data_IF_668386514083
#
_entry.id   IF_668386514083
#
_cell.length_a   1.000
_cell.length_b   1.000
_cell.length_c   1.000
_cell.angle_alpha   90.00
_cell.angle_beta   90.00
_cell.angle_gamma   90.00
#
_symmetry.space_group_name_H-M   'P 1'
#
loop_
_entity.id
_entity.type
_entity.pdbx_description
1 polymer ?
#
# COMPACT_ATOMS: atom_id res chain seq x y z
N UNK A 1 -31.87 16.54 12.11
CA UNK A 1 -32.70 15.57 12.04
C UNK A 1 -32.02 14.59 12.16
N UNK A 2 -32.98 13.29 12.26
CA UNK A 2 -32.19 11.99 12.19
C UNK A 2 -32.41 11.71 10.79
N UNK A 3 -30.98 10.86 9.88
CA UNK A 3 -31.49 10.71 8.58
C UNK A 3 -32.60 9.30 8.58
N UNK A 4 -33.00 9.02 7.46
CA UNK A 4 -33.74 8.16 7.12
C UNK A 4 -33.46 6.90 6.32
N UNK A 5 -32.71 6.70 6.86
CA UNK A 5 -31.82 5.07 5.87
C UNK A 5 -32.36 4.07 6.56
N UNK A 6 -33.30 2.91 5.90
CA UNK A 6 -33.12 1.62 6.17
C UNK A 6 -32.14 0.94 7.25
N UNK A 7 -32.47 0.55 8.48
CA UNK A 7 -31.98 -0.29 9.43
C UNK A 7 -31.44 -1.96 9.13
N UNK A 8 -30.14 -1.86 10.46
CA UNK A 8 -29.79 -2.94 10.43
C UNK A 8 -29.46 -3.18 11.94
N UNK A 9 -29.85 -4.69 12.46
CA UNK A 9 -29.56 -4.68 13.58
C UNK A 9 -28.40 -5.71 13.79
N UNK A 10 -27.33 -5.17 14.70
CA UNK A 10 -26.63 -5.89 14.78
C UNK A 10 -26.61 -6.80 16.73
N UNK A 11 -25.55 -8.01 16.34
CA UNK A 11 -25.81 -8.81 17.82
C UNK A 11 -25.00 -8.16 19.17
N UNK A 12 -24.68 -8.36 20.13
CA UNK A 12 -24.09 -7.92 21.38
C UNK A 12 -22.32 -7.73 20.88
N UNK A 13 -22.03 -9.34 19.77
CA UNK A 13 -20.88 -9.19 19.56
C UNK A 13 -20.33 -8.07 18.44
N UNK A 14 -20.89 -7.95 17.20
CA UNK A 14 -21.00 -6.99 16.86
C UNK A 14 -20.84 -5.29 17.65
N UNK A 15 -21.70 -5.07 18.64
CA UNK A 15 -21.64 -4.38 19.62
C UNK A 15 -20.07 -3.95 19.71
N UNK A 16 -19.82 -4.89 20.47
CA UNK A 16 -18.57 -4.80 20.78
C UNK A 16 -17.28 -4.66 20.08
N UNK A 17 -17.33 -5.45 18.54
CA UNK A 17 -16.67 -5.00 18.10
C UNK A 17 -16.47 -3.50 17.08
N UNK A 18 -17.92 -2.89 17.39
CA UNK A 18 -17.88 -1.69 16.84
C UNK A 18 -17.46 -0.55 17.57
N UNK A 19 -17.49 -0.99 19.06
CA UNK A 19 -16.99 0.06 20.18
C UNK A 19 -15.56 0.07 20.06
N UNK A 20 -14.78 -1.14 19.93
CA UNK A 20 -13.12 -1.15 19.90
C UNK A 20 -12.83 -0.14 18.41
N UNK A 21 -13.86 0.76 17.71
CA UNK A 21 -13.75 1.36 16.83
C UNK A 21 -13.49 0.73 15.23
N UNK A 22 -13.87 -0.37 15.15
CA UNK A 22 -14.03 -0.80 13.92
C UNK A 22 -14.78 -0.37 12.60
N UNK A 23 -14.86 -0.23 11.57
CA UNK A 23 -15.18 0.62 10.71
C UNK A 23 -15.86 -0.79 9.72
N UNK A 24 -15.40 -2.09 10.09
CA UNK A 24 -16.58 -3.31 9.13
C UNK A 24 -17.31 -4.17 9.81
N UNK A 25 -18.17 -4.50 9.80
CA UNK A 25 -19.24 -5.36 10.36
C UNK A 25 -19.62 -6.58 9.63
N UNK A 26 -19.09 -7.50 9.80
CA UNK A 26 -18.94 -8.61 9.30
C UNK A 26 -20.56 -9.89 9.42
N UNK A 27 -20.53 -10.49 8.22
CA UNK A 27 -22.07 -10.89 8.61
C UNK A 27 -22.45 -12.21 9.40
N UNK A 28 -21.55 -12.36 10.49
CA UNK A 28 -21.80 -13.25 11.54
C UNK A 28 -22.01 -12.71 12.71
N UNK A 29 -22.32 -11.10 12.47
CA UNK A 29 -22.58 -9.86 13.52
C UNK A 29 -23.85 -9.57 13.64
N UNK A 30 -24.60 -9.44 12.10
CA UNK A 30 -25.80 -9.05 11.70
C UNK A 30 -26.59 -9.79 11.78
N UNK A 31 -28.10 -9.67 12.90
CA UNK A 31 -29.32 -10.45 13.22
C UNK A 31 -30.57 -9.89 12.25
N UNK A 32 -30.45 -9.23 12.01
CA UNK A 32 -31.78 -8.73 11.11
C UNK A 32 -31.16 -7.51 9.89
N UNK A 33 -32.05 -7.13 8.91
CA UNK A 33 -31.98 -5.92 8.29
C UNK A 33 -33.57 -5.73 7.44
N UNK A 34 -33.67 -4.57 7.81
CA UNK A 34 -34.76 -4.15 6.78
C UNK A 34 -35.05 -4.59 5.63
N UNK A 35 -36.39 -5.20 4.78
CA UNK A 35 -36.59 -5.65 3.51
C UNK A 35 -36.17 -4.85 2.61
N UNK A 36 -36.07 -5.04 1.49
CA UNK A 36 -35.55 -4.71 -0.30
C UNK A 36 -34.36 -3.46 0.08
N UNK A 37 -33.77 -3.79 0.96
CA UNK A 37 -32.41 -3.09 0.74
C UNK A 37 -31.51 -3.45 -0.09
N UNK A 38 -30.95 -2.66 -1.01
CA UNK A 38 -30.18 -3.11 -2.44
C UNK A 38 -28.77 -3.31 -1.81
N UNK A 39 -28.31 -4.12 -2.78
CA UNK A 39 -26.57 -4.37 -2.40
C UNK A 39 -25.51 -2.68 -2.66
N UNK A 40 -25.06 -2.56 -1.99
CA UNK A 40 -24.43 -1.03 -1.96
C UNK A 40 -25.16 -0.24 -1.07
N UNK A 41 -26.36 -0.29 -0.97
CA UNK A 41 -27.50 0.70 -0.16
C UNK A 41 -27.05 1.37 0.86
N UNK A 42 -27.08 2.61 1.24
CA UNK A 42 -26.79 3.31 2.14
C UNK A 42 -28.08 2.77 4.10
N UNK A 43 -26.98 2.29 5.16
CA UNK A 43 -28.17 1.74 6.33
C UNK A 43 -27.67 2.39 7.47
N UNK A 44 -28.32 2.58 8.52
CA UNK A 44 -27.88 2.88 9.90
C UNK A 44 -27.67 1.24 10.73
N UNK A 45 -27.37 1.46 11.42
CA UNK A 45 -26.67 0.47 12.09
C UNK A 45 -27.00 0.76 13.79
N UNK A 46 -27.68 -0.06 14.30
CA UNK A 46 -28.40 -0.20 15.35
C UNK A 46 -28.49 -1.56 16.25
N UNK A 47 -28.78 -1.42 17.35
CA UNK A 47 -28.34 -2.50 18.08
C UNK A 47 -30.12 -2.66 18.96
N UNK A 48 -30.30 -4.22 19.36
CA UNK A 48 -31.63 -4.78 20.08
C UNK A 48 -32.39 -3.86 20.63
N UNK A 49 -31.43 -2.50 21.24
CA UNK A 49 -32.37 -1.73 22.09
C UNK A 49 -32.32 -0.38 21.65
N UNK A 50 -31.75 -0.36 20.25
CA UNK A 50 -32.15 0.75 19.31
C UNK A 50 -30.72 1.66 19.16
N UNK A 51 -30.16 1.51 20.12
CA UNK A 51 -28.36 2.25 20.08
C UNK A 51 -28.34 2.27 18.42
N UNK A 52 -27.91 3.63 18.00
CA UNK A 52 -27.06 4.07 16.87
C UNK A 52 -25.59 3.42 16.86
N UNK A 53 -25.11 3.10 15.66
CA UNK A 53 -23.54 2.70 16.08
C UNK A 53 -22.91 3.26 14.78
N UNK A 54 -23.60 3.57 13.67
CA UNK A 54 -22.89 4.29 12.76
C UNK A 54 -24.32 4.27 11.06
N UNK A 55 -23.90 4.63 9.92
CA UNK A 55 -24.27 5.19 8.56
C UNK A 55 -23.10 4.47 7.80
N UNK A 56 -23.91 2.95 7.12
CA UNK A 56 -22.34 2.66 6.39
C UNK A 56 -23.09 2.01 4.65
N UNK A 57 -22.40 1.66 3.89
CA UNK A 57 -22.87 0.79 2.61
C UNK A 57 -23.06 -0.42 2.72
N UNK A 58 -24.41 -0.94 2.70
CA UNK A 58 -24.43 -2.56 3.22
C UNK A 58 -24.07 -3.41 1.78
N UNK A 59 -23.62 -4.73 2.35
CA UNK A 59 -23.41 -5.95 1.38
C UNK A 59 -24.39 -7.09 1.63
N UNK A 60 -25.53 -7.38 0.20
CA UNK A 60 -25.66 -8.92 0.29
C UNK A 60 -25.02 -9.91 0.10
N UNK A 61 -23.59 -9.72 -0.72
CA UNK A 61 -22.89 -10.47 -1.09
C UNK A 61 -21.45 -10.41 -0.42
N UNK A 62 -20.88 -9.46 0.45
CA UNK A 62 -19.52 -9.71 0.68
C UNK A 62 -19.32 -10.21 2.23
N UNK A 63 -18.31 -10.67 3.09
CA UNK A 63 -18.52 -11.25 3.95
C UNK A 63 -18.14 -9.77 5.13
N UNK A 64 -18.11 -8.84 4.72
CA UNK A 64 -18.16 -7.19 5.18
C UNK A 64 -18.74 -6.84 5.04
N UNK A 65 -20.55 -6.81 5.63
CA UNK A 65 -21.47 -7.37 5.42
C UNK A 65 -21.93 -5.28 5.72
N UNK A 66 -20.96 -4.81 6.14
CA UNK A 66 -21.38 -3.11 6.62
C UNK A 66 -20.19 -2.07 6.68
N UNK A 67 -19.61 -1.66 5.43
CA UNK A 67 -18.42 -0.69 5.58
C UNK A 67 -19.42 0.70 6.00
N UNK A 68 -19.11 1.38 7.56
CA UNK A 68 -19.40 2.52 8.03
C UNK A 68 -18.22 3.55 7.57
N UNK A 69 -19.85 4.42 6.91
CA UNK A 69 -18.91 5.61 6.64
C UNK A 69 -19.38 7.06 7.55
N UNK A 70 -20.20 7.04 8.58
CA UNK A 70 -20.29 7.97 9.65
C UNK A 70 -20.63 7.55 11.21
N UNK A 71 -20.00 8.05 11.89
CA UNK A 71 -20.46 7.80 13.61
C UNK A 71 -21.59 8.86 13.85
N UNK A 72 -21.64 9.78 12.96
CA UNK A 72 -22.92 10.58 13.33
C UNK A 72 -24.05 10.30 13.04
N UNK A 73 -25.23 9.90 13.76
CA UNK A 73 -26.25 9.71 13.14
C UNK A 73 -27.50 10.90 12.22
N UNK A 74 -26.66 12.09 12.14
CA UNK A 74 -27.80 13.03 11.72
C UNK A 74 -26.85 13.60 10.42
N UNK A 75 -25.94 13.25 9.90
CA UNK A 75 -25.12 13.24 8.67
C UNK A 75 -25.55 12.06 7.89
N UNK A 76 -26.09 12.84 6.53
CA UNK A 76 -26.42 12.44 5.18
C UNK A 76 -25.16 12.54 4.38
N UNK A 77 -24.94 11.36 4.03
CA UNK A 77 -24.37 10.63 3.04
C UNK A 77 -24.65 11.00 1.68
N UNK A 78 -24.32 12.02 1.91
CA UNK A 78 -24.50 12.70 0.05
C UNK A 78 -23.41 13.26 -0.85
N UNK A 79 -23.80 14.43 -1.96
CA UNK A 79 -22.41 15.44 -2.51
C UNK A 79 -21.12 15.40 -1.09
N UNK A 80 -22.12 16.48 -0.24
CA UNK A 80 -21.09 17.06 0.33
C UNK A 80 -20.50 16.10 1.78
N UNK A 81 -21.05 14.82 1.51
CA UNK A 81 -19.98 14.59 2.62
C UNK A 81 -18.92 13.85 1.70
N UNK A 82 -18.96 13.41 0.66
CA UNK A 82 -17.83 12.84 -0.50
C UNK A 82 -17.06 13.78 -0.49
N UNK A 83 -17.57 15.31 -0.72
CA UNK A 83 -16.67 16.56 -1.40
C UNK A 83 -15.60 16.69 0.52
N UNK A 84 -16.34 16.45 1.53
CA UNK A 84 -15.59 17.17 2.42
C UNK A 84 -14.46 15.83 2.98
N UNK A 85 -14.58 14.77 2.80
CA UNK A 85 -13.72 13.20 2.80
C UNK A 85 -12.71 13.60 1.98
N UNK A 86 -12.70 13.88 0.63
CA UNK A 86 -11.89 13.84 -0.29
C UNK A 86 -11.18 15.30 0.06
N UNK A 87 -11.61 16.20 0.50
CA UNK A 87 -11.08 17.28 0.74
C UNK A 87 -9.86 16.99 2.01
N UNK A 88 -10.67 16.65 2.80
CA UNK A 88 -9.58 16.14 3.86
C UNK A 88 -8.96 15.58 3.90
N UNK A 89 -8.62 14.55 3.12
CA UNK A 89 -7.71 13.11 2.57
C UNK A 89 -6.75 14.27 1.81
N UNK A 90 -7.06 15.25 1.00
CA UNK A 90 -6.36 16.61 -0.08
C UNK A 90 -5.16 17.14 0.74
N UNK A 91 -6.05 17.87 1.87
CA UNK A 91 -5.42 18.80 2.90
C UNK A 91 -3.93 18.08 3.93
N UNK A 92 -5.08 16.56 4.31
CA UNK A 92 -4.13 15.80 5.18
C UNK A 92 -2.36 15.54 3.54
N UNK A 93 -2.34 15.29 2.81
CA UNK A 93 -1.48 14.94 1.63
C UNK A 93 -0.62 16.38 1.84
N UNK A 94 -1.14 17.22 1.60
CA UNK A 94 -0.73 19.05 1.66
C UNK A 94 0.58 18.93 2.80
N UNK A 95 0.02 18.12 3.88
CA UNK A 95 0.87 18.37 5.08
C UNK A 95 1.68 17.60 5.17
N UNK A 96 1.54 16.30 4.94
CA UNK A 96 2.52 15.33 4.87
C UNK A 96 3.77 15.14 3.61
N UNK A 97 3.00 15.27 2.73
CA UNK A 97 3.78 15.33 1.49
C UNK A 97 4.15 16.72 0.51
N UNK A 98 4.17 17.79 1.17
CA UNK A 98 4.43 18.73 0.69
C UNK A 98 4.99 19.00 -0.67
N UNK A 99 5.99 18.11 -0.78
CA UNK A 99 6.73 18.02 -1.94
C UNK A 99 7.26 17.19 -2.95
N UNK A 100 6.19 16.08 -2.89
CA UNK A 100 5.47 15.04 -3.89
C UNK A 100 3.39 14.87 -4.17
N UNK A 101 3.47 15.93 -4.02
CA UNK A 101 1.84 15.88 -4.13
C UNK A 101 1.56 15.45 -5.60
N UNK A 102 2.58 15.73 -6.37
CA UNK A 102 2.04 15.10 -8.21
C UNK A 102 2.23 13.37 -8.38
N UNK A 103 3.21 12.67 -6.86
CA UNK A 103 3.11 11.68 -6.86
C UNK A 103 3.01 11.13 -5.94
N UNK A 104 1.70 10.88 -5.12
CA UNK A 104 0.96 10.48 -4.44
C UNK A 104 -0.03 9.90 -3.92
N UNK A 105 -0.46 9.03 -2.63
CA UNK A 105 -1.61 8.61 -2.88
C UNK A 105 -2.51 9.62 -2.03
N UNK A 106 -3.53 9.77 -2.59
CA UNK A 106 -4.41 10.40 -2.11
C UNK A 106 -5.39 10.14 -1.37
N UNK A 107 -6.06 8.65 -1.99
CA UNK A 107 -6.77 8.43 -1.18
C UNK A 107 -6.63 6.40 -0.53
N UNK A 108 -6.26 6.39 1.10
CA UNK A 108 -6.14 5.53 1.28
C UNK A 108 -7.33 4.59 1.80
N UNK A 109 -8.30 4.40 1.36
CA UNK A 109 -9.50 3.34 1.52
C UNK A 109 -10.04 4.13 3.24
N UNK A 110 -10.08 3.07 4.13
CA UNK A 110 -10.75 2.98 4.93
C UNK A 110 -10.11 4.14 5.73
N UNK A 111 -8.63 4.22 5.99
CA UNK A 111 -7.97 5.21 6.46
C UNK A 111 -8.27 7.09 6.70
N UNK A 112 -8.95 7.18 5.10
CA UNK A 112 -9.43 7.99 5.28
C UNK A 112 -11.07 8.23 5.23
N UNK A 113 -11.27 6.86 5.80
CA UNK A 113 -12.49 6.86 5.95
C UNK A 113 -13.61 7.45 5.19
N UNK A 114 -12.98 6.52 3.47
CA UNK A 114 -13.83 6.52 2.53
C UNK A 114 -13.32 4.90 2.01
N UNK A 115 -14.21 3.91 2.41
CA UNK A 115 -14.28 2.55 2.64
C UNK A 115 -14.07 1.51 1.22
N UNK A 116 -12.96 1.12 0.57
CA UNK A 116 -12.70 0.47 -0.40
C UNK A 116 -12.67 1.50 -1.78
N UNK A 117 -11.84 2.67 -1.60
CA UNK A 117 -11.95 3.61 -2.54
C UNK A 117 -10.05 3.95 -2.17
N UNK A 118 -9.54 3.24 -3.26
CA UNK A 118 -8.28 3.78 -3.62
C UNK A 118 -7.79 5.13 -4.67
N UNK A 119 -7.40 6.07 -3.97
CA UNK A 119 -6.89 6.99 -5.51
C UNK A 119 -5.04 7.32 -4.91
N UNK A 120 -4.46 7.06 -6.35
CA UNK A 120 -3.08 7.44 -6.68
C UNK A 120 -3.10 8.29 -7.73
N UNK A 121 -2.06 8.92 -7.46
CA UNK A 121 -1.90 10.35 -8.53
C UNK A 121 0.08 10.17 -8.80
N UNK A 122 -0.55 10.27 -10.41
CA UNK A 122 1.05 9.84 -11.24
C UNK A 122 1.02 11.44 -12.40
N UNK A 123 1.49 12.56 -11.72
CA UNK A 123 1.89 13.43 -12.31
C UNK A 123 0.53 14.33 -12.31
N UNK A 124 0.02 14.26 -13.92
CA UNK A 124 -2.10 14.86 -14.00
C UNK A 124 -2.59 13.61 -14.00
N UNK A 125 -2.33 12.50 -14.01
CA UNK A 125 -3.16 10.70 -14.03
C UNK A 125 -3.62 10.63 -12.63
N UNK A 126 -4.59 10.41 -12.39
CA UNK A 126 -5.34 10.10 -11.22
C UNK A 126 -5.57 8.27 -11.25
N UNK A 127 -5.04 7.55 -10.15
CA UNK A 127 -5.47 5.97 -10.68
C UNK A 127 -6.03 5.80 -9.73
N UNK A 128 -7.45 4.84 -9.99
CA UNK A 128 -8.34 4.47 -8.83
C UNK A 128 -8.80 3.40 -8.93
N UNK A 129 -9.27 3.13 -7.63
CA UNK A 129 -9.27 1.44 -7.36
C UNK A 129 -10.76 1.82 -6.48
N UNK A 130 -11.21 0.69 -6.91
CA UNK A 130 -13.00 0.76 -5.97
C UNK A 130 -12.69 -0.68 -5.59
N UNK A 131 -12.84 -0.79 -4.37
CA UNK A 131 -13.24 -2.27 -4.28
C UNK A 131 -14.56 -2.66 -3.75
N UNK A 132 -15.60 -2.20 -3.53
CA UNK A 132 -16.88 -2.40 -3.27
C UNK A 132 -18.49 -2.06 -3.72
N UNK A 133 -19.06 -2.17 -3.61
CA UNK A 133 -20.52 -1.79 -4.42
C UNK A 133 -20.99 -0.55 -3.78
N UNK A 134 -21.22 -0.49 -2.97
CA UNK A 134 -21.29 1.05 -2.05
C UNK A 134 -20.41 2.32 -3.08
N UNK A 135 -19.34 2.21 -2.94
CA UNK A 135 -18.60 2.96 -3.82
C UNK A 135 -18.75 3.28 -4.82
N UNK A 136 -18.74 1.79 -5.69
CA UNK A 136 -18.97 1.44 -7.33
C UNK A 136 -20.48 2.49 -7.85
N UNK A 137 -21.42 2.34 -7.13
CA UNK A 137 -22.65 3.39 -7.43
C UNK A 137 -22.24 4.80 -7.07
N UNK A 138 -21.72 5.31 -6.62
CA UNK A 138 -21.04 7.11 -6.30
C UNK A 138 -20.28 6.91 -6.85
N UNK A 139 -19.11 6.29 -7.75
CA UNK A 139 -17.67 6.53 -8.34
C UNK A 139 -17.89 7.70 -9.13
N UNK A 140 -19.04 8.13 -10.38
CA UNK A 140 -19.00 9.17 -11.25
C UNK A 140 -18.78 10.27 -10.38
N UNK A 141 -20.03 10.51 -8.98
CA UNK A 141 -20.00 11.85 -8.32
C UNK A 141 -18.62 12.00 -7.89
N UNK A 142 -17.87 11.19 -7.22
CA UNK A 142 -16.80 10.67 -6.59
C UNK A 142 -15.61 11.79 -7.12
N UNK A 143 -15.44 11.08 -8.71
CA UNK A 143 -14.49 11.53 -9.66
C UNK A 143 -14.60 12.62 -10.14
N UNK A 144 -16.57 13.00 -10.55
CA UNK A 144 -16.69 15.07 -10.26
C UNK A 144 -15.72 15.43 -9.49
N UNK A 145 -15.94 15.16 -7.89
CA UNK A 145 -15.45 15.72 -7.24
C UNK A 145 -13.94 15.99 -6.89
N UNK A 146 -13.60 14.92 -7.37
CA UNK A 146 -11.95 15.06 -7.44
C UNK A 146 -11.17 15.54 -8.36
N UNK A 147 -11.60 15.39 -9.02
CA UNK A 147 -11.66 16.51 -10.37
C UNK A 147 -11.29 18.20 -10.46
N UNK A 148 -12.54 18.28 -9.69
CA UNK A 148 -13.00 19.45 -8.82
C UNK A 148 -11.65 20.26 -7.88
N UNK A 149 -11.74 19.53 -6.81
CA UNK A 149 -10.96 19.76 -5.12
C UNK A 149 -9.25 19.91 -6.26
N UNK A 150 -8.98 18.67 -7.01
CA UNK A 150 -7.65 19.23 -7.72
C UNK A 150 -7.39 20.21 -8.76
N UNK A 151 -8.29 20.98 -9.07
CA UNK A 151 -8.23 22.07 -10.21
C UNK A 151 -8.41 22.98 -9.21
N UNK A 152 -9.29 23.01 -7.84
CA UNK A 152 -9.52 24.51 -6.98
C UNK A 152 -7.83 24.36 -6.50
N UNK A 153 -7.44 23.61 -6.00
CA UNK A 153 -5.52 23.56 -5.74
C UNK A 153 -4.58 23.27 -6.91
N UNK A 154 -4.86 24.40 -7.67
CA UNK A 154 -4.17 24.15 -9.05
C UNK A 154 -3.44 23.31 -9.96
N UNK A 155 -3.72 21.97 -9.36
CA UNK A 155 -2.96 20.68 -9.72
C UNK A 155 -4.87 20.36 -10.94
N UNK A 156 -4.53 20.40 -12.12
CA UNK A 156 -5.14 19.83 -13.53
C UNK A 156 -5.01 18.42 -13.81
N UNK A 157 -5.85 17.92 -13.60
CA UNK A 157 -5.94 15.84 -13.76
C UNK A 157 -6.43 16.27 -15.08
N UNK A 158 -5.88 15.68 -16.06
CA UNK A 158 -5.79 15.06 -17.62
C UNK A 158 -6.45 13.92 -17.73
N UNK A 159 -6.37 12.92 -16.65
CA UNK A 159 -7.07 11.81 -17.03
C UNK A 159 -7.23 11.22 -15.59
N UNK A 160 -8.13 10.58 -15.52
CA UNK A 160 -8.74 9.30 -14.68
C UNK A 160 -8.91 7.78 -15.28
N UNK A 161 -7.34 6.97 -14.68
CA UNK A 161 -7.12 5.37 -14.84
C UNK A 161 -8.07 4.72 -13.97
N UNK A 162 -8.72 3.61 -14.06
CA UNK A 162 -9.53 2.71 -13.51
C UNK A 162 -8.43 1.46 -13.46
N UNK A 163 -7.98 0.98 -12.49
CA UNK A 163 -7.01 -0.31 -11.97
C UNK A 163 -8.05 -1.06 -11.19
N UNK A 164 -9.03 -1.46 -11.50
CA UNK A 164 -10.41 -2.32 -11.26
C UNK A 164 -10.19 -4.07 -11.09
N UNK A 165 -8.77 -4.00 -11.38
CA UNK A 165 -8.18 -5.09 -12.18
C UNK A 165 -8.16 -6.49 -11.14
N UNK A 166 -8.39 -5.81 -9.65
CA UNK A 166 -8.44 -6.19 -8.05
C UNK A 166 -9.09 -7.36 -8.02
N UNK A 167 -8.64 -8.45 -7.64
CA UNK A 167 -9.57 -10.18 -6.98
C UNK A 167 -10.53 -9.70 -5.55
N UNK A 168 -10.83 -8.64 -5.20
CA UNK A 168 -11.44 -8.56 -4.17
C UNK A 168 -12.75 -8.16 -4.59
N UNK A 169 -12.49 -7.33 -6.09
CA UNK A 169 -13.93 -7.44 -6.27
C UNK A 169 -14.86 -8.33 -6.61
N UNK A 170 -14.41 -9.44 -7.28
CA UNK A 170 -15.35 -10.31 -7.05
C UNK A 170 -15.85 -11.03 -5.89
N UNK A 171 -15.39 -11.15 -5.01
CA UNK A 171 -15.76 -11.46 -3.55
C UNK A 171 -16.69 -10.13 -3.08
N UNK A 172 -16.82 -9.31 -3.71
CA UNK A 172 -17.57 -8.02 -3.38
C UNK A 172 -19.17 -8.29 -4.84
N UNK A 173 -18.68 -9.11 -5.76
CA UNK A 173 -19.63 -9.24 -6.70
C UNK A 173 -19.45 -8.25 -8.20
N UNK A 174 -18.64 -7.37 -7.80
CA UNK A 174 -18.06 -6.76 -8.76
C UNK A 174 -17.34 -7.14 -9.83
N UNK A 175 -17.25 -6.58 -10.99
CA UNK A 175 -16.69 -7.51 -12.53
C UNK A 175 -15.50 -6.73 -12.66
N UNK A 176 -14.45 -7.23 -12.51
CA UNK A 176 -12.44 -7.27 -12.71
C UNK A 176 -12.86 -5.96 -13.97
N UNK A 177 -11.47 -4.90 -14.34
CA UNK A 177 -11.77 -4.31 -15.59
C UNK A 177 -10.56 -3.56 -15.51
N UNK A 178 -10.11 -2.88 -16.16
CA UNK A 178 -8.33 -1.21 -16.19
C UNK A 178 -9.27 -0.70 -17.72
N UNK A 179 -8.95 0.40 -17.67
CA UNK A 179 -9.01 1.47 -18.32
C UNK A 179 -8.99 3.05 -17.93
N UNK A 180 -9.06 3.65 -18.96
CA UNK A 180 -9.58 5.30 -18.71
C UNK A 180 -11.07 5.37 -18.32
N UNK A 181 -11.39 6.21 -17.68
CA UNK A 181 -12.59 6.48 -17.05
C UNK A 181 -13.19 7.91 -17.88
N UNK A 182 -11.70 8.28 -17.60
CA UNK A 182 -11.77 10.00 -18.21
C UNK A 182 -10.31 9.90 -18.89
N UNK A 183 -10.47 10.89 -19.89
CA UNK A 183 -9.15 10.75 -21.03
C UNK A 183 -9.50 11.72 -21.84
N UNK A 184 -10.25 12.53 -22.02
CA UNK A 184 -10.70 14.15 -23.02
C UNK A 184 -9.49 14.37 -23.91
N UNK A 185 -7.65 14.05 -23.59
CA UNK A 185 -6.88 14.60 -23.83
C UNK A 185 -5.99 13.57 -25.18
N UNK A 186 -6.28 12.11 -24.73
CA UNK A 186 -5.97 11.01 -25.35
C UNK A 186 -4.45 10.55 -24.67
N UNK A 187 -4.16 10.98 -23.26
CA UNK A 187 -3.28 10.64 -22.86
C UNK A 187 -2.59 9.20 -22.48
N UNK A 188 -1.43 9.42 -22.54
CA UNK A 188 -0.70 8.02 -22.48
C UNK A 188 -0.88 6.99 -21.15
N UNK A 189 -1.64 5.96 -20.71
CA UNK A 189 -1.18 5.66 -19.30
C UNK A 189 0.08 4.97 -18.70
N UNK A 190 1.25 5.57 -19.81
CA UNK A 190 2.55 5.35 -19.24
C UNK A 190 3.40 7.10 -19.27
N UNK A 191 3.76 7.33 -17.64
CA UNK A 191 4.15 8.81 -17.46
C UNK A 191 5.66 8.85 -16.67
N UNK A 192 6.09 9.67 -16.79
CA UNK A 192 7.45 9.37 -16.59
C UNK A 192 7.33 10.41 -14.55
N UNK A 193 7.51 9.78 -13.71
CA UNK A 193 7.12 11.04 -11.86
C UNK A 193 8.85 11.11 -11.73
N UNK A 194 8.80 12.28 -10.54
CA UNK A 194 9.68 12.41 -9.87
C UNK A 194 9.84 12.11 -8.57
N UNK A 195 10.29 11.10 -7.84
CA UNK A 195 10.41 10.82 -6.76
C UNK A 195 11.49 11.02 -5.84
N UNK A 196 11.37 12.21 -5.28
CA UNK A 196 13.24 12.47 -4.27
C UNK A 196 13.87 12.97 -5.22
N UNK A 197 13.62 13.40 -6.18
CA UNK A 197 14.89 13.93 -7.20
C UNK A 197 15.04 12.76 -8.24
N UNK A 198 14.82 11.59 -8.16
CA UNK A 198 14.76 10.50 -8.94
C UNK A 198 13.96 10.45 -10.17
N UNK A 199 14.07 10.24 -11.53
CA UNK A 199 12.95 9.99 -12.21
C UNK A 199 12.53 8.83 -12.86
N UNK A 200 11.17 8.32 -12.52
CA UNK A 200 10.71 6.54 -12.44
C UNK A 200 9.66 6.96 -13.64
N UNK A 201 10.10 6.11 -14.70
CA UNK A 201 8.73 5.68 -15.72
C UNK A 201 8.10 4.69 -14.91
N UNK A 202 6.53 5.03 -14.90
CA UNK A 202 5.44 4.40 -14.58
C UNK A 202 4.64 3.88 -15.91
N UNK A 203 4.40 2.87 -15.69
CA UNK A 203 3.38 2.29 -16.22
C UNK A 203 1.92 1.62 -15.51
N UNK A 204 0.76 2.39 -15.86
CA UNK A 204 -0.54 2.42 -15.13
C UNK A 204 -0.89 1.36 -15.46
N UNK A 205 -0.96 1.39 -16.89
CA UNK A 205 -2.16 -0.14 -17.10
C UNK A 205 -1.31 -1.61 -16.57
N UNK A 206 -0.03 -1.44 -17.00
CA UNK A 206 0.82 -2.88 -16.64
C UNK A 206 1.43 -3.01 -15.66
N UNK A 207 1.99 -1.79 -14.66
CA UNK A 207 2.68 -1.99 -13.82
C UNK A 207 1.68 -2.48 -12.35
N UNK A 208 2.22 -2.87 -11.60
CA UNK A 208 2.30 -3.81 -10.25
C UNK A 208 1.33 -2.30 -9.83
N UNK A 209 0.03 -3.18 -8.81
CA UNK A 209 -0.76 -2.33 -8.11
C UNK A 209 -1.47 -1.23 -9.01
N UNK A 210 -1.16 0.06 -8.36
CA UNK A 210 -1.52 1.42 -9.28
C UNK A 210 -0.69 1.69 -10.82
N UNK A 211 0.72 0.59 -10.55
CA UNK A 211 1.74 1.74 -11.69
C UNK A 211 2.83 1.14 -10.75
N UNK A 212 2.82 1.56 -9.35
CA UNK A 212 4.11 1.62 -9.15
C UNK A 212 4.03 1.59 -7.14
N UNK A 213 4.82 1.39 -6.75
CA UNK A 213 4.98 1.77 -4.81
C UNK A 213 5.50 2.45 -4.26
N UNK A 214 4.36 3.81 -4.30
CA UNK A 214 4.44 4.70 -3.42
C UNK A 214 4.72 4.76 -2.08
N UNK A 215 4.04 3.64 -1.68
CA UNK A 215 4.55 3.40 -0.11
C UNK A 215 5.67 3.34 0.76
N UNK A 216 6.45 2.79 -0.12
CA UNK A 216 8.33 2.83 0.39
C UNK A 216 8.67 4.15 -0.16
N UNK A 217 8.67 5.14 -0.71
CA UNK A 217 8.72 6.42 -1.07
C UNK A 217 10.01 7.00 0.32
N UNK A 218 9.70 6.95 1.24
CA UNK A 218 10.16 7.56 2.50
C UNK A 218 11.61 6.34 3.01
N UNK A 219 11.13 5.20 2.82
CA UNK A 219 12.00 3.95 2.87
C UNK A 219 13.35 4.22 1.77
N UNK A 220 13.08 4.35 0.75
CA UNK A 220 14.22 4.29 -0.40
C UNK A 220 14.58 5.72 0.32
N UNK A 221 14.80 6.58 0.71
CA UNK A 221 15.43 7.50 0.92
C UNK A 221 16.18 7.51 2.04
N UNK A 222 15.63 6.55 3.79
CA UNK A 222 16.58 5.99 4.45
C UNK A 222 17.80 4.83 3.90
N UNK A 223 17.57 4.58 3.02
CA UNK A 223 18.56 3.61 2.34
C UNK A 223 19.48 4.63 1.45
N UNK A 224 19.19 5.72 0.66
CA UNK A 224 19.90 6.52 0.07
C UNK A 224 21.32 7.08 1.24
N UNK A 225 20.43 7.32 2.29
CA UNK A 225 21.14 8.26 3.68
C UNK A 225 22.88 7.04 3.78
N UNK A 226 22.37 5.62 3.65
CA UNK A 226 23.76 5.33 4.19
C UNK A 226 24.49 4.31 2.75
N UNK A 227 24.08 4.78 2.02
CA UNK A 227 24.49 4.11 0.63
C UNK A 227 25.68 4.74 0.14
N UNK A 228 26.41 5.84 0.76
CA UNK A 228 27.82 6.23 -0.29
C UNK A 228 28.90 5.52 0.29
N UNK A 229 29.84 5.11 -1.06
CA UNK A 229 30.72 4.54 -0.94
C UNK A 229 30.81 2.81 -0.57
N UNK A 230 28.94 2.32 -0.91
CA UNK A 230 29.25 0.71 -0.32
C UNK A 230 28.59 -0.05 -1.31
N UNK A 231 28.67 -1.20 -1.55
CA UNK A 231 28.53 -2.39 -2.43
C UNK A 231 27.23 -2.36 -2.08
N UNK A 232 26.04 -2.43 -2.49
CA UNK A 232 24.97 -2.39 -2.30
C UNK A 232 23.95 -4.04 -2.87
N UNK A 233 23.22 -4.75 -2.57
CA UNK A 233 22.81 -5.88 -3.41
C UNK A 233 21.17 -5.13 -3.13
N UNK A 234 20.34 -5.10 -4.11
CA UNK A 234 18.78 -4.82 -3.69
C UNK A 234 18.40 -6.16 -4.52
N UNK A 235 17.81 -7.29 -3.50
CA UNK A 235 16.74 -8.30 -3.78
C UNK A 235 15.36 -7.80 -3.78
N UNK A 236 14.59 -8.42 -5.36
CA UNK A 236 13.20 -8.42 -5.25
C UNK A 236 13.21 -6.87 -5.59
N UNK A 237 14.06 -6.36 -6.82
CA UNK A 237 14.40 -5.09 -6.46
C UNK A 237 13.05 -4.38 -8.17
N UNK A 238 12.39 -5.22 -8.51
CA UNK A 238 11.36 -4.90 -9.49
C UNK A 238 12.10 -3.64 -10.08
N UNK A 239 11.17 -2.41 -10.20
CA UNK A 239 11.68 -1.66 -11.49
C UNK A 239 12.99 -0.79 -10.68
N UNK A 240 13.75 -1.23 -9.90
CA UNK A 240 14.88 -1.14 -9.33
C UNK A 240 14.86 -0.11 -8.33
N UNK A 241 13.74 0.68 -7.52
CA UNK A 241 13.17 1.86 -6.79
C UNK A 241 14.14 1.95 -5.84
N UNK A 242 14.72 0.94 -5.25
CA UNK A 242 15.78 0.92 -4.37
C UNK A 242 17.17 1.24 -4.84
N UNK A 243 17.38 0.42 -6.02
CA UNK A 243 18.91 0.17 -6.73
C UNK A 243 19.21 2.22 -7.20
N UNK A 244 18.08 2.77 -7.34
CA UNK A 244 18.36 3.90 -7.95
C UNK A 244 18.66 5.09 -6.59
N UNK A 245 18.04 4.68 -5.77
CA UNK A 245 18.11 4.99 -4.36
C UNK A 245 19.69 4.91 -4.16
N UNK A 246 20.24 3.97 -4.08
CA UNK A 246 21.38 3.59 -3.21
C UNK A 246 22.70 4.24 -4.46
N UNK A 247 22.26 4.46 -5.91
CA UNK A 247 23.02 4.72 -6.95
C UNK A 247 23.05 6.55 -6.48
N UNK A 248 22.04 6.86 -6.19
CA UNK A 248 22.00 8.59 -6.07
C UNK A 248 22.63 8.88 -4.77
N UNK A 249 22.62 7.71 -3.72
CA UNK A 249 23.38 8.03 -2.68
C UNK A 249 24.47 7.77 -2.53
N UNK A 250 25.10 7.80 -4.19
CA UNK A 250 26.67 7.74 -4.19
C UNK A 250 27.25 6.40 -3.91
N UNK A 251 26.36 5.12 -3.95
CA UNK A 251 26.67 3.80 -3.82
C UNK A 251 28.14 4.10 -4.55
N UNK A 252 29.09 2.71 -4.34
CA UNK A 252 29.66 1.97 -4.87
C UNK A 252 29.89 1.39 -5.81
N UNK A 253 28.92 0.43 -6.11
CA UNK A 253 28.20 -0.41 -7.02
C UNK A 253 26.68 -0.92 -6.78
N UNK A 254 25.93 -1.31 -7.24
CA UNK A 254 24.53 -1.99 -6.93
C UNK A 254 24.54 -2.78 -8.03
N UNK A 255 24.14 -4.14 -7.18
CA UNK A 255 23.64 -4.99 -8.18
C UNK A 255 21.68 -5.27 -7.62
N UNK A 256 21.05 -5.20 -8.42
CA UNK A 256 19.58 -5.16 -8.58
C UNK A 256 19.21 -6.26 -9.07
N UNK A 257 18.63 -7.19 -8.58
CA UNK A 257 17.95 -8.89 -8.66
C UNK A 257 16.85 -8.99 -8.66
N UNK A 258 16.10 -9.67 -9.61
CA UNK A 258 14.74 -9.84 -9.79
C UNK A 258 14.80 -10.95 -10.31
N UNK A 259 13.41 -11.69 -10.38
CA UNK A 259 13.09 -12.76 -11.65
C UNK A 259 12.28 -12.29 -12.88
N UNK A 260 11.53 -10.93 -12.73
CA UNK A 260 11.47 -10.19 -13.82
C UNK A 260 11.84 -10.01 -14.50
N UNK A 261 12.23 -10.29 -16.06
CA UNK A 261 13.42 -9.78 -16.73
C UNK A 261 12.83 -8.24 -17.07
N UNK A 262 10.97 -7.95 -17.48
CA UNK A 262 10.31 -6.96 -18.22
C UNK A 262 10.29 -5.85 -17.14
N UNK A 263 10.54 -6.15 -15.58
CA UNK A 263 10.49 -5.15 -14.12
C UNK A 263 12.29 -4.81 -14.40
N UNK A 264 13.18 -5.65 -14.77
CA UNK A 264 14.91 -5.35 -14.98
C UNK A 264 14.78 -4.46 -16.17
N UNK A 265 14.81 -5.27 -16.91
CA UNK A 265 14.52 -3.53 -18.53
C UNK A 265 14.15 -2.50 -18.08
N UNK A 266 12.69 -2.24 -17.43
CA UNK A 266 12.34 -1.14 -17.35
C UNK A 266 12.84 -0.62 -15.46
N UNK A 267 13.29 -1.21 -15.39
CA UNK A 267 14.51 -1.05 -14.46
C UNK A 267 16.28 -0.15 -15.01
N UNK A 268 16.70 -0.46 -15.65
CA UNK A 268 17.74 0.08 -16.45
C UNK A 268 17.15 0.98 -17.10
N UNK A 269 15.94 1.16 -17.96
CA UNK A 269 15.33 2.37 -18.52
C UNK A 269 15.16 3.46 -17.51
N UNK A 270 15.24 3.41 -16.06
CA UNK A 270 15.11 4.03 -15.02
C UNK A 270 16.63 4.66 -14.48
N UNK A 271 17.46 3.70 -14.67
CA UNK A 271 18.67 4.09 -14.48
C UNK A 271 18.92 5.12 -15.20
N UNK A 272 18.88 5.11 -17.00
CA UNK A 272 19.24 5.62 -17.56
C UNK A 272 18.94 6.85 -17.64
N UNK A 273 17.87 7.33 -17.57
CA UNK A 273 16.82 8.62 -17.20
C UNK A 273 17.44 9.27 -16.38
N UNK A 274 18.10 8.90 -15.07
CA UNK A 274 19.21 9.06 -14.06
C UNK A 274 20.18 9.40 -13.99
N UNK A 275 20.96 8.96 -15.03
CA UNK A 275 22.50 8.45 -15.77
C UNK A 275 22.97 7.83 -14.75
N UNK A 276 22.55 6.52 -14.11
CA UNK A 276 23.14 5.65 -13.32
C UNK A 276 23.20 4.68 -13.91
N UNK A 277 23.15 4.04 -15.42
CA UNK A 277 23.06 3.23 -15.70
C UNK A 277 24.61 2.39 -15.55
N UNK A 278 25.84 2.93 -15.57
CA UNK A 278 26.80 2.47 -15.43
C UNK A 278 27.18 2.26 -13.60
N UNK A 279 26.27 2.29 -12.70
CA UNK A 279 26.16 2.29 -11.35
C UNK A 279 25.60 1.15 -10.92
N UNK A 280 24.52 0.90 -11.45
CA UNK A 280 23.63 -0.33 -11.55
C UNK A 280 23.47 -1.78 -11.94
N UNK A 281 24.33 -2.75 -11.86
CA UNK A 281 24.06 -4.37 -12.46
C UNK A 281 22.66 -4.73 -12.49
N UNK A 282 21.91 -4.75 -13.20
CA UNK A 282 20.36 -5.57 -13.23
C UNK A 282 20.85 -7.18 -13.61
N UNK A 283 20.12 -8.40 -12.75
CA UNK A 283 20.47 -9.75 -12.94
C UNK A 283 19.26 -10.10 -12.76
N UNK A 284 19.12 -11.35 -13.53
CA UNK A 284 17.44 -11.99 -13.72
C UNK A 284 17.80 -13.26 -13.18
N UNK A 285 17.60 -13.45 -11.60
CA UNK A 285 17.75 -14.69 -11.13
C UNK A 285 16.69 -15.02 -9.89
N UNK A 286 16.69 -16.51 -9.33
CA UNK A 286 15.83 -16.40 -8.14
C UNK A 286 16.81 -15.85 -6.93
N UNK A 287 16.10 -15.10 -6.22
CA UNK A 287 16.50 -14.32 -4.51
C UNK A 287 17.05 -15.27 -3.81
N UNK A 288 16.62 -16.59 -4.02
CA UNK A 288 17.18 -17.55 -2.69
C UNK A 288 18.12 -18.48 -3.23
N UNK A 289 18.15 -18.53 -4.78
CA UNK A 289 19.45 -19.05 -5.36
C UNK A 289 20.54 -18.11 -5.44
N UNK A 290 20.23 -17.11 -5.65
CA UNK A 290 21.71 -15.98 -5.77
C UNK A 290 22.25 -15.70 -4.67
N UNK A 291 21.28 -15.52 -3.26
CA UNK A 291 22.06 -15.31 -2.07
C UNK A 291 22.69 -16.22 -1.53
N UNK A 292 22.42 -17.30 -1.66
CA UNK A 292 23.09 -18.99 -1.86
C UNK A 292 24.66 -18.88 -2.26
N UNK A 293 24.50 -18.16 -3.55
CA UNK A 293 25.91 -18.46 -4.39
C UNK A 293 26.97 -17.09 -4.20
N UNK A 294 26.52 -16.17 -2.99
CA UNK A 294 27.37 -15.21 -2.46
C UNK A 294 28.86 -14.94 -1.40
N UNK A 295 29.48 -14.91 -1.95
CA UNK A 295 30.66 -14.99 -0.99
C UNK A 295 30.51 -14.06 0.20
N UNK A 296 31.01 -14.40 1.26
CA UNK A 296 31.35 -13.59 2.59
C UNK A 296 31.87 -12.06 2.17
N UNK A 297 31.39 -10.69 2.44
CA UNK A 297 31.28 -9.40 2.38
C UNK A 297 31.53 -8.98 0.82
N UNK A 298 31.09 -9.88 0.11
CA UNK A 298 31.06 -9.44 -1.24
C UNK A 298 29.74 -7.52 -1.56
N UNK A 299 28.89 -7.37 -0.48
CA UNK A 299 28.11 -6.78 -0.28
C UNK A 299 28.34 -6.07 1.14
N UNK A 300 27.89 -5.09 1.15
CA UNK A 300 28.42 -3.43 2.63
C UNK A 300 27.01 -3.51 2.89
N UNK A 301 25.92 -3.53 1.64
CA UNK A 301 24.31 -3.59 2.25
C UNK A 301 23.47 -4.57 1.54
N UNK A 302 22.68 -5.43 2.44
CA UNK A 302 21.66 -6.26 1.50
C UNK A 302 20.40 -5.49 2.10
N UNK A 303 19.66 -5.11 0.70
CA UNK A 303 17.91 -4.75 0.71
C UNK A 303 17.19 -6.30 0.52
N UNK A 304 16.16 -6.91 1.56
CA UNK A 304 15.17 -7.82 0.60
C UNK A 304 13.65 -6.82 0.87
N UNK A 305 13.37 -6.56 0.06
CA UNK A 305 11.92 -6.35 0.25
C UNK A 305 11.15 -7.51 -0.71
N UNK A 306 10.85 -8.60 -0.17
CA UNK A 306 10.35 -9.66 -1.16
C UNK A 306 8.60 -9.52 -1.10
N UNK A 307 8.28 -9.73 -2.24
CA UNK A 307 6.54 -9.98 -2.15
C UNK A 307 5.91 -10.42 -0.80
N UNK A 308 4.49 -10.22 -0.89
CA UNK A 308 3.79 -10.89 0.76
C UNK A 308 4.22 -12.28 0.35
N UNK A 309 4.33 -13.39 1.05
CA UNK A 309 5.09 -14.45 1.74
C UNK A 309 3.46 -14.86 2.22
N UNK A 310 2.42 -14.37 2.79
CA UNK A 310 1.23 -14.71 3.05
C UNK A 310 0.67 -13.62 3.02
N UNK A 311 -0.97 -14.06 2.27
CA UNK A 311 -2.18 -13.38 2.24
C UNK A 311 -3.60 -13.90 2.92
N UNK A 312 -3.07 -14.73 3.99
CA UNK A 312 -4.20 -15.66 4.85
C UNK A 312 -3.88 -15.98 6.54
N UNK A 313 -4.09 -15.95 6.87
CA UNK A 313 -3.69 -16.76 8.52
C UNK A 313 -2.98 -18.11 8.24
N UNK A 314 -4.16 -19.05 7.18
CA UNK A 314 -3.45 -20.60 6.98
C UNK A 314 -2.19 -20.50 7.12
N UNK A 315 -1.30 -19.19 5.77
CA UNK A 315 -0.05 -19.53 5.49
C UNK A 315 0.85 -18.73 6.53
N UNK A 316 0.94 -18.11 7.35
CA UNK A 316 1.65 -17.74 7.92
C UNK A 316 2.62 -18.52 8.40
N UNK A 317 3.04 -19.61 9.19
CA UNK A 317 3.51 -20.36 9.69
C UNK A 317 5.01 -20.47 8.42
N UNK A 318 3.91 -20.98 6.98
CA UNK A 318 4.95 -21.36 6.04
C UNK A 318 5.57 -19.51 5.23
N UNK A 319 5.31 -18.66 5.38
CA UNK A 319 5.77 -17.24 5.77
C UNK A 319 6.73 -16.82 6.36
N UNK A 320 6.67 -17.30 7.78
CA UNK A 320 7.93 -16.91 8.32
C UNK A 320 8.86 -17.77 8.44
N UNK A 321 9.19 -19.15 8.03
CA UNK A 321 10.31 -20.01 7.57
C UNK A 321 10.78 -19.43 5.95
N UNK A 322 10.03 -18.48 5.12
CA UNK A 322 10.24 -18.13 3.96
C UNK A 322 11.02 -16.98 4.23
N UNK A 323 10.17 -16.06 4.84
CA UNK A 323 11.46 -14.78 5.31
C UNK A 323 12.52 -15.44 6.39
N UNK A 324 12.55 -16.47 7.45
CA UNK A 324 13.59 -16.72 7.85
C UNK A 324 14.76 -16.99 7.35
N UNK A 325 14.43 -17.85 6.30
CA UNK A 325 15.71 -18.24 5.30
C UNK A 325 16.20 -17.00 4.61
N UNK A 326 15.45 -15.91 4.08
CA UNK A 326 16.11 -14.74 3.41
C UNK A 326 17.34 -14.08 4.28
N UNK A 327 16.55 -13.67 5.25
CA UNK A 327 17.06 -13.12 6.53
C UNK A 327 18.33 -13.57 6.67
N UNK A 328 18.61 -15.08 7.23
CA UNK A 328 19.86 -15.86 7.53
C UNK A 328 20.46 -16.05 6.42
N UNK A 329 20.59 -15.98 5.22
CA UNK A 329 20.79 -15.85 4.05
C UNK A 329 21.84 -14.61 3.75
N UNK A 330 21.27 -13.50 4.16
CA UNK A 330 21.51 -11.83 4.14
C UNK A 330 22.47 -11.97 5.11
N UNK A 331 22.05 -12.28 6.22
CA UNK A 331 22.98 -12.48 7.95
C UNK A 331 24.23 -12.77 7.51
N UNK A 332 24.26 -14.39 6.97
CA UNK A 332 25.80 -14.91 6.83
C UNK A 332 26.35 -13.95 5.99
N UNK A 333 26.11 -13.81 4.85
CA UNK A 333 27.22 -12.68 3.61
C UNK A 333 27.68 -11.45 4.39
N UNK A 334 26.26 -11.07 4.81
CA UNK A 334 26.56 -9.14 5.68
C UNK A 334 27.64 -9.34 6.88
N UNK A 335 28.91 -10.34 7.10
CA UNK A 335 29.71 -10.31 8.49
C UNK A 335 29.62 -8.68 8.72
N UNK A 336 30.44 -9.09 9.86
CA UNK A 336 30.49 -7.66 11.12
C UNK A 336 30.51 -6.17 10.38
N UNK A 337 29.63 -5.44 10.49
CA UNK A 337 29.83 -4.22 10.23
C UNK A 337 28.85 -3.97 8.92
N UNK A 338 28.30 -4.79 8.29
CA UNK A 338 27.38 -5.08 7.45
C UNK A 338 26.67 -4.30 7.11
N UNK A 339 25.15 -4.09 6.74
CA UNK A 339 23.81 -3.44 6.81
C UNK A 339 22.96 -4.42 6.36
N UNK A 340 22.06 -4.73 6.91
CA UNK A 340 20.73 -5.88 6.40
C UNK A 340 19.92 -4.70 6.60
N UNK A 341 18.70 -4.33 5.13
CA UNK A 341 17.63 -3.54 4.93
C UNK A 341 17.00 -4.92 5.28
N UNK A 342 15.58 -5.00 5.90
CA UNK A 342 14.25 -6.43 5.77
C UNK A 342 13.25 -5.22 6.09
N UNK A 343 12.37 -6.09 5.01
CA UNK A 343 10.91 -5.37 5.08
C UNK A 343 9.90 -6.58 4.80
N UNK A 344 8.57 -6.66 4.98
CA UNK A 344 7.34 -7.51 5.01
C UNK A 344 5.89 -6.38 4.59
N UNK A 345 5.67 -6.65 3.55
CA UNK A 345 4.33 -6.33 3.26
C UNK A 345 3.17 -6.89 3.32
N UNK A 346 3.49 -8.14 4.21
CA UNK A 346 2.36 -9.13 4.86
C UNK A 346 1.74 -8.87 6.11
N UNK A 347 0.26 -8.34 5.96
CA UNK A 347 -0.22 -8.26 6.66
C UNK A 347 -0.91 -8.94 8.05
N UNK A 348 -1.20 -9.99 7.26
CA UNK A 348 -0.68 -11.21 8.70
C UNK A 348 0.60 -11.62 9.40
N UNK A 349 1.82 -11.45 8.86
CA UNK A 349 2.82 -10.98 9.09
C UNK A 349 3.02 -9.63 10.25
N UNK A 350 2.21 -10.25 11.23
CA UNK A 350 2.64 -9.15 12.38
C UNK A 350 4.03 -8.56 12.62
N UNK A 351 3.60 -7.74 13.32
CA UNK A 351 4.85 -6.37 13.70
C UNK A 351 6.01 -7.81 14.72
N UNK A 352 5.42 -7.64 15.65
CA UNK A 352 5.42 -8.52 16.66
C UNK A 352 6.27 -10.15 16.28
N UNK A 353 5.92 -10.57 15.02
CA UNK A 353 6.27 -11.59 14.65
C UNK A 353 7.21 -12.05 14.00
N UNK A 354 7.55 -10.79 12.90
CA UNK A 354 8.70 -10.51 12.36
C UNK A 354 9.46 -10.17 12.80
N UNK A 355 9.26 -9.19 13.78
CA UNK A 355 10.67 -9.17 14.61
C UNK A 355 11.05 -10.42 15.84
N UNK A 356 10.37 -11.27 15.90
CA UNK A 356 10.89 -12.59 16.86
C UNK A 356 11.38 -13.30 15.73
N UNK A 357 10.38 -13.09 14.83
CA UNK A 357 11.75 -14.25 13.20
C UNK A 357 13.24 -13.70 12.91
N UNK A 358 13.04 -12.44 13.39
CA UNK A 358 14.57 -11.76 13.13
C UNK A 358 15.43 -12.10 14.16
N UNK A 359 15.07 -11.90 15.45
CA UNK A 359 15.77 -12.06 16.47
C UNK A 359 16.29 -13.86 16.57
N UNK A 360 15.63 -14.71 15.81
CA UNK A 360 15.23 -16.07 16.01
C UNK A 360 16.83 -16.17 15.03
N UNK A 361 16.51 -15.77 13.82
CA UNK A 361 17.63 -15.59 12.19
C UNK A 361 19.06 -15.21 12.79
N UNK A 362 18.88 -14.14 13.87
CA UNK A 362 20.11 -13.56 14.26
C UNK A 362 20.97 -14.74 15.34
N UNK A 363 20.27 -15.39 16.01
CA UNK A 363 20.55 -16.24 17.07
C UNK A 363 21.26 -17.30 16.10
N UNK A 364 20.28 -17.96 15.27
CA UNK A 364 21.27 -19.23 14.60
C UNK A 364 22.03 -18.88 13.93
N UNK A 365 22.71 -17.38 13.03
CA UNK A 365 23.42 -16.80 12.49
C UNK A 365 24.68 -16.89 13.19
N UNK A 366 24.34 -16.70 14.63
CA UNK A 366 25.34 -16.03 15.76
C UNK A 366 25.68 -14.56 15.65
N UNK A 367 25.31 -13.60 15.13
CA UNK A 367 25.28 -12.22 14.93
C UNK A 367 24.11 -11.57 15.95
N UNK A 368 24.90 -10.06 16.17
CA UNK A 368 24.09 -9.60 16.56
C UNK A 368 23.48 -8.18 15.92
N UNK A 369 22.03 -7.88 15.84
CA UNK A 369 21.77 -6.99 15.42
C UNK A 369 21.29 -5.75 16.08
N UNK A 370 22.41 -4.69 15.33
CA UNK A 370 22.03 -3.10 16.04
C UNK A 370 21.32 -2.49 15.05
N UNK A 371 19.86 -2.15 15.84
CA UNK A 371 18.57 -1.57 15.60
C UNK A 371 19.07 -0.34 14.64
N UNK A 372 18.95 0.54 13.52
CA UNK A 372 18.98 1.96 13.30
C UNK A 372 17.81 2.78 12.72
N UNK A 373 16.91 1.73 12.29
CA UNK A 373 15.42 2.21 11.57
C UNK A 373 14.78 1.67 11.93
N UNK A 374 13.40 1.78 12.09
CA UNK A 374 12.10 1.12 12.06
C UNK A 374 11.16 1.96 11.38
N UNK A 375 10.57 1.57 10.51
CA UNK A 375 9.78 2.49 9.54
C UNK A 375 8.86 2.21 9.01
N UNK A 376 7.69 1.77 9.02
CA UNK A 376 6.52 1.89 8.06
C UNK A 376 6.16 2.32 6.49
N UNK A 377 5.03 1.98 6.23
CA UNK A 377 4.60 2.81 4.92
C UNK A 377 4.64 4.46 4.97
N UNK A 378 4.44 5.30 3.73
CA UNK A 378 5.01 6.18 3.97
C UNK A 378 3.91 7.16 4.12
N UNK A 379 3.93 8.24 4.99
CA UNK A 379 3.11 8.70 5.43
C UNK A 379 1.69 9.25 4.76
N UNK A 380 1.88 9.19 2.73
CA UNK A 380 0.33 8.95 2.06
C UNK A 380 -0.55 7.83 2.15
N UNK A 381 0.39 6.62 3.22
CA UNK A 381 -0.63 5.74 3.40
C UNK A 381 -0.81 5.84 4.83
N UNK A 382 -1.64 6.23 5.52
CA UNK A 382 -1.95 6.83 6.22
C UNK A 382 -2.82 5.39 6.95
N UNK A 383 -2.67 5.14 8.95
CA UNK A 383 -2.66 3.98 9.45
C UNK A 383 -4.14 4.96 10.08
N UNK A 384 -5.09 4.06 10.30
CA UNK A 384 -5.91 4.00 11.38
C UNK A 384 -5.89 3.12 12.69
N UNK A 385 -5.55 3.48 13.71
CA UNK A 385 -5.42 2.85 14.66
C UNK A 385 -6.23 1.68 15.19
N UNK A 386 -7.45 2.30 15.04
CA UNK A 386 -8.33 1.26 15.03
C UNK A 386 -9.01 0.19 14.25
N UNK A 387 -8.05 0.30 13.13
CA UNK A 387 -7.95 -0.66 11.74
C UNK A 387 -6.71 -1.36 11.89
N UNK A 388 -6.55 -2.22 12.23
CA UNK A 388 -4.50 -2.88 12.01
C UNK A 388 -4.89 -3.51 10.44
N UNK A 389 -5.65 -3.48 9.62
CA UNK A 389 -5.79 -3.73 8.28
C UNK A 389 -5.00 -2.48 7.49
N UNK A 390 -5.07 -1.07 7.91
CA UNK A 390 -4.24 -0.36 7.61
C UNK A 390 -3.30 0.10 7.42
N UNK A 391 -2.47 -1.40 8.27
CA UNK A 391 -0.95 -0.94 8.60
C UNK A 391 -0.29 -2.64 8.19
N UNK A 392 0.46 -1.91 7.14
CA UNK A 392 0.72 -3.66 6.35
C UNK A 392 2.55 -3.46 6.08
N UNK A 393 3.09 -2.78 6.09
CA UNK A 393 4.49 -2.74 5.62
C UNK A 393 5.55 -2.78 7.29
N UNK A 394 6.59 -3.23 7.36
CA UNK A 394 7.64 -3.44 8.00
C UNK A 394 8.55 -3.25 7.37
N UNK A 395 9.50 -2.32 8.31
CA UNK A 395 10.99 -1.73 7.29
C UNK A 395 11.90 -1.59 8.29
N UNK A 396 12.69 -2.33 8.52
CA UNK A 396 14.02 -2.27 9.51
C UNK A 396 15.42 -1.94 8.72
N UNK A 397 15.97 -1.18 9.49
CA UNK A 397 17.59 -1.48 8.70
C UNK A 397 18.25 -1.96 10.11
N UNK A 398 19.03 -2.74 10.17
CA UNK A 398 20.07 -2.92 11.24
C UNK A 398 21.69 -2.88 10.94
N UNK A 399 22.33 -2.69 11.37
CA UNK A 399 23.93 -3.34 11.24
C UNK A 399 24.31 -4.55 12.06
N UNK A 400 24.92 -5.59 11.45
CA UNK A 400 25.39 -7.05 11.80
C UNK A 400 26.85 -6.68 12.33
N UNK A 401 26.92 -6.66 13.50
CA UNK A 401 27.56 -6.85 14.75
C UNK A 401 28.40 -8.30 14.98
#
# INVERSE_FOLDING_TARGET
>A
MKNNYPTITISSEGETWLQKGQMWMYRNNLEQADENIPDGGIVNIISNDGTYYGTGFYSLISHITCRILSKNESELIDKFFFERRIRFAYDYRKTVEPNNLSNCRYIFGEADLLPGLVVDCYNDILVTQISNTGMEQHKQMIYDILLEVFKENGHIIQAIYERNDIKVREKEGLTSYKGFYYNPNSVSPQTIINENGIQLQVDIENGQKTGYFLDQKSNRVLLRNIACNKRVLDCFSHTGGFALNAAYGNAKAVTSVDVSNVALQQGYQNAKLNQLEDKIQFVQADVFDYLEQLKDNEFDIIVLDPPAFTKSRKTVNSAYYGYKNINMKAMNVLRNGGYLITCSCSRFMETKLFEQMLLESAKECGVTLRQISVTQQNPDHPILWTMDETSYLKYFIFQIL
#
